data_IF_168653793612
#
_entry.id   IF_168653793612
#
_cell.length_a   1.000
_cell.length_b   1.000
_cell.length_c   1.000
_cell.angle_alpha   90.00
_cell.angle_beta   90.00
_cell.angle_gamma   90.00
#
_symmetry.space_group_name_H-M   'P 1'
#
loop_
_entity.id
_entity.type
_entity.pdbx_description
1 polymer ?
#
# COMPACT_ATOMS: atom_id res chain seq x y z
N UNK A 1 22.42 -18.54 -10.56
CA UNK A 1 21.32 -19.15 -10.08
C UNK A 1 20.80 -18.88 -8.41
N UNK A 2 21.95 -19.02 -7.22
CA UNK A 2 21.52 -18.90 -5.81
C UNK A 2 21.31 -17.37 -5.90
N UNK A 3 21.65 -16.46 -6.35
CA UNK A 3 22.09 -15.26 -6.47
C UNK A 3 20.87 -14.66 -6.71
N UNK A 4 20.60 -15.31 -7.80
CA UNK A 4 19.20 -14.41 -8.71
C UNK A 4 17.78 -15.02 -7.79
N UNK A 5 17.94 -16.14 -7.38
CA UNK A 5 16.45 -16.46 -6.60
C UNK A 5 16.49 -15.73 -5.15
N UNK A 6 17.92 -15.46 -4.64
CA UNK A 6 17.81 -14.58 -3.36
C UNK A 6 16.91 -13.08 -2.91
N UNK A 7 17.39 -12.55 -4.52
CA UNK A 7 17.08 -11.08 -4.88
C UNK A 7 16.10 -11.32 -5.25
N UNK A 8 15.17 -12.63 -6.07
CA UNK A 8 13.75 -12.15 -6.09
C UNK A 8 12.81 -12.08 -4.71
N UNK A 9 13.19 -13.48 -4.08
CA UNK A 9 12.21 -13.34 -2.61
C UNK A 9 12.58 -12.09 -1.91
N UNK A 10 13.57 -11.34 -2.00
CA UNK A 10 13.61 -10.14 -1.18
C UNK A 10 12.75 -9.19 -1.55
N UNK A 11 12.64 -9.45 -2.46
CA UNK A 11 11.30 -8.11 -3.80
C UNK A 11 9.99 -8.70 -3.02
N UNK A 12 9.50 -9.51 -2.58
CA UNK A 12 8.20 -10.02 -2.43
C UNK A 12 8.02 -9.68 -0.95
N UNK A 13 8.96 -9.07 -0.10
CA UNK A 13 8.64 -8.36 1.46
C UNK A 13 8.38 -6.81 1.20
N UNK A 14 7.43 -6.71 0.62
CA UNK A 14 6.92 -5.20 0.35
C UNK A 14 5.44 -5.52 1.34
N UNK A 15 5.49 -4.90 2.54
CA UNK A 15 4.58 -4.61 3.22
C UNK A 15 3.55 -3.71 2.95
N UNK A 16 2.21 -4.10 2.44
CA UNK A 16 1.09 -2.95 2.20
C UNK A 16 0.71 -2.19 3.17
N UNK A 17 1.27 -0.96 3.45
CA UNK A 17 1.00 0.06 4.97
C UNK A 17 -0.38 0.58 4.48
N UNK A 18 -1.28 0.68 5.48
CA UNK A 18 -2.74 1.43 5.32
C UNK A 18 -2.31 3.32 5.66
N UNK A 19 -2.74 3.61 4.31
CA UNK A 19 -2.28 5.10 4.66
C UNK A 19 -3.22 6.33 4.58
N UNK A 20 -3.36 7.27 5.20
CA UNK A 20 -4.29 8.42 4.79
C UNK A 20 -5.55 8.04 5.03
N UNK A 21 -5.90 6.86 5.69
CA UNK A 21 -7.94 6.47 6.17
C UNK A 21 -7.91 7.41 7.17
N UNK A 22 -9.43 7.68 7.65
CA UNK A 22 -10.08 8.04 8.85
C UNK A 22 -10.03 7.12 9.47
N UNK A 23 -10.46 7.51 10.41
CA UNK A 23 -10.72 6.18 12.07
C UNK A 23 -12.32 5.13 11.53
N UNK A 24 -12.78 5.62 10.58
CA UNK A 24 -13.73 4.61 9.50
C UNK A 24 -13.04 3.75 8.36
N UNK A 25 -11.94 3.87 8.00
CA UNK A 25 -11.36 3.62 6.55
C UNK A 25 -11.60 4.06 5.83
N UNK A 26 -11.73 5.22 5.62
CA UNK A 26 -12.48 5.73 4.63
C UNK A 26 -10.81 7.27 4.30
N UNK A 27 -10.95 7.66 3.03
CA UNK A 27 -10.13 8.54 2.36
C UNK A 27 -11.19 9.72 2.17
N UNK A 28 -10.22 11.31 2.42
CA UNK A 28 -11.00 12.65 1.88
C UNK A 28 -10.23 12.71 0.57
N UNK A 29 -10.97 12.75 -0.57
CA UNK A 29 -10.64 13.26 -1.72
C UNK A 29 -10.34 14.74 -1.66
N UNK A 30 -9.40 15.18 -1.26
CA UNK A 30 -9.49 17.04 -1.15
C UNK A 30 -8.97 17.50 -2.53
N UNK A 31 -8.51 17.09 -3.61
CA UNK A 31 -8.24 17.27 -4.91
C UNK A 31 -9.32 17.02 -6.10
N UNK A 32 -9.92 15.87 -6.09
CA UNK A 32 -11.38 16.06 -7.07
C UNK A 32 -12.68 16.02 -6.35
N UNK A 33 -12.57 16.08 -4.88
CA UNK A 33 -13.67 16.54 -3.90
C UNK A 33 -14.04 14.99 -3.72
N UNK A 34 -13.90 14.27 -2.64
CA UNK A 34 -14.82 12.90 -2.58
C UNK A 34 -14.67 12.42 -0.99
N UNK A 35 -15.33 11.29 -1.06
CA UNK A 35 -14.85 10.11 0.41
C UNK A 35 -14.95 8.61 -0.20
N UNK A 36 -13.73 8.61 0.01
CA UNK A 36 -13.87 6.57 -0.88
C UNK A 36 -13.54 6.15 0.34
N UNK A 37 -14.16 4.79 0.82
CA UNK A 37 -13.78 3.75 1.71
C UNK A 37 -13.62 2.56 0.79
N UNK A 38 -12.64 2.45 1.87
CA UNK A 38 -11.75 1.22 1.18
C UNK A 38 -11.92 -0.22 1.61
#
# INVERSE_FOLDING_TARGET
MLVTVILAFVCSLAYAHGGGLDSKGCHHDRKNGGYHCH
#
